data_IF_047120609401
#
_entry.id   IF_047120609401
#
_cell.length_a   1.000
_cell.length_b   1.000
_cell.length_c   1.000
_cell.angle_alpha   90.00
_cell.angle_beta   90.00
_cell.angle_gamma   90.00
#
_symmetry.space_group_name_H-M   'P 1'
#
loop_
_entity.id
_entity.type
_entity.pdbx_description
1 polymer ?
2 non-polymer ?
3 non-polymer ?
4 non-polymer ?
5 water ?
#
# COMPACT_ATOMS: atom_id res chain seq x y z
N UNK A 1 1.75 44.24 9.21
CA UNK A 1 0.69 44.76 10.06
C UNK A 1 0.99 44.46 11.50
N UNK A 2 -0.02 44.61 12.37
CA UNK A 2 0.12 44.18 13.75
C UNK A 2 0.70 42.77 13.82
N UNK A 3 0.26 41.90 12.91
CA UNK A 3 0.65 40.49 12.89
C UNK A 3 1.94 40.30 12.10
N UNK A 4 2.88 39.58 12.70
CA UNK A 4 4.07 39.17 11.99
C UNK A 4 3.82 37.95 11.13
N UNK A 5 4.90 37.49 10.50
CA UNK A 5 4.83 36.23 9.78
C UNK A 5 6.21 35.58 9.77
N UNK A 6 6.21 34.28 9.59
CA UNK A 6 7.40 33.48 9.42
C UNK A 6 7.27 32.70 8.12
N UNK A 7 8.38 32.46 7.41
CA UNK A 7 8.32 31.61 6.22
C UNK A 7 7.77 30.23 6.57
N UNK A 8 6.82 29.75 5.77
CA UNK A 8 6.24 28.43 5.99
C UNK A 8 6.32 27.58 4.72
N UNK A 9 6.15 26.29 4.92
CA UNK A 9 6.02 25.33 3.83
C UNK A 9 4.83 24.43 4.13
N UNK A 10 4.18 23.96 3.07
CA UNK A 10 3.11 22.96 3.21
C UNK A 10 3.76 21.60 3.42
N UNK A 11 3.77 21.15 4.67
CA UNK A 11 4.46 19.90 4.99
C UNK A 11 3.67 18.71 4.47
N UNK A 12 4.22 17.92 3.53
CA UNK A 12 3.45 16.76 3.05
C UNK A 12 3.23 15.72 4.12
N UNK A 13 4.11 15.64 5.11
CA UNK A 13 3.99 14.62 6.15
C UNK A 13 2.69 14.82 6.92
N UNK A 14 2.47 16.02 7.44
CA UNK A 14 1.27 16.31 8.22
C UNK A 14 0.19 17.03 7.42
N UNK A 15 0.46 17.38 6.17
CA UNK A 15 -0.52 18.04 5.29
C UNK A 15 -0.98 19.37 5.89
N UNK A 16 -0.02 20.21 6.22
CA UNK A 16 -0.29 21.44 6.96
C UNK A 16 0.83 22.43 6.71
N UNK A 17 0.48 23.71 6.74
CA UNK A 17 1.49 24.75 6.68
C UNK A 17 2.31 24.74 7.97
N UNK A 18 3.63 24.81 7.83
CA UNK A 18 4.58 24.59 8.93
C UNK A 18 5.68 25.65 8.87
N UNK A 19 6.00 26.24 10.03
CA UNK A 19 7.06 27.24 10.09
C UNK A 19 8.40 26.60 9.73
N UNK A 20 9.11 27.22 8.79
CA UNK A 20 10.42 26.76 8.40
C UNK A 20 11.46 27.18 9.45
N UNK A 21 12.26 26.23 9.92
CA UNK A 21 13.34 26.57 10.83
C UNK A 21 14.56 25.70 10.52
N UNK A 22 15.59 25.83 11.35
CA UNK A 22 16.84 25.13 11.11
C UNK A 22 16.71 23.62 11.23
N UNK A 23 15.58 23.11 11.72
CA UNK A 23 15.35 21.68 11.85
C UNK A 23 14.58 21.10 10.68
N UNK A 24 14.10 21.95 9.77
CA UNK A 24 13.41 21.48 8.57
C UNK A 24 14.36 20.74 7.64
N UNK A 25 13.88 19.66 7.05
CA UNK A 25 14.64 18.93 6.04
C UNK A 25 14.35 19.55 4.69
N UNK A 26 15.40 20.00 4.00
CA UNK A 26 15.26 20.69 2.72
C UNK A 26 16.16 20.01 1.70
N UNK A 27 15.64 19.85 0.48
CA UNK A 27 16.40 19.23 -0.61
C UNK A 27 15.77 19.63 -1.93
N UNK A 28 16.53 19.39 -3.01
CA UNK A 28 16.10 19.63 -4.37
C UNK A 28 15.81 18.30 -5.06
N UNK A 29 14.74 18.26 -5.87
CA UNK A 29 14.51 17.14 -6.77
C UNK A 29 14.38 17.69 -8.18
N UNK A 30 14.65 16.82 -9.15
CA UNK A 30 14.55 17.14 -10.57
C UNK A 30 13.21 16.63 -11.09
N UNK A 31 12.44 17.51 -11.72
CA UNK A 31 11.13 17.14 -12.25
C UNK A 31 11.07 17.24 -13.77
N UNK A 32 12.16 17.62 -14.42
CA UNK A 32 12.21 17.71 -15.87
C UNK A 32 13.58 18.20 -16.28
N UNK A 33 13.76 18.37 -17.58
CA UNK A 33 15.01 18.94 -18.06
C UNK A 33 15.08 20.41 -17.69
N UNK A 34 16.18 20.80 -17.05
CA UNK A 34 16.39 22.16 -16.56
C UNK A 34 15.24 22.62 -15.65
N UNK A 35 14.58 21.69 -14.97
CA UNK A 35 13.46 21.99 -14.10
C UNK A 35 13.65 21.27 -12.77
N UNK A 36 13.87 22.04 -11.71
CA UNK A 36 14.11 21.50 -10.38
C UNK A 36 13.12 22.10 -9.39
N UNK A 37 12.83 21.37 -8.32
CA UNK A 37 11.87 21.82 -7.33
C UNK A 37 12.47 21.73 -5.93
N UNK A 38 12.24 22.77 -5.14
CA UNK A 38 12.67 22.79 -3.75
C UNK A 38 11.60 22.15 -2.87
N UNK A 39 12.00 21.16 -2.06
CA UNK A 39 11.07 20.45 -1.20
C UNK A 39 11.47 20.62 0.26
N UNK A 40 10.47 20.66 1.13
CA UNK A 40 10.69 20.73 2.56
C UNK A 40 9.77 19.76 3.27
N UNK A 41 10.32 18.96 4.18
CA UNK A 41 9.53 17.99 4.95
C UNK A 41 9.92 18.06 6.42
N UNK A 42 8.97 17.72 7.29
CA UNK A 42 9.25 17.81 8.72
C UNK A 42 10.07 16.62 9.21
N UNK A 43 9.97 15.47 8.54
CA UNK A 43 10.69 14.27 8.92
C UNK A 43 10.74 13.35 7.70
N UNK A 44 11.58 12.32 7.80
CA UNK A 44 11.49 11.19 6.88
C UNK A 44 12.64 11.00 5.92
N UNK A 45 13.65 11.85 5.92
CA UNK A 45 14.70 11.74 4.91
C UNK A 45 15.38 10.36 4.93
N UNK A 46 15.55 9.78 6.12
CA UNK A 46 16.24 8.50 6.27
C UNK A 46 15.31 7.30 6.19
N UNK A 47 14.00 7.50 6.15
CA UNK A 47 13.06 6.39 6.15
C UNK A 47 12.14 6.33 4.95
N UNK A 48 11.80 7.47 4.33
CA UNK A 48 10.91 7.44 3.19
C UNK A 48 11.61 6.78 1.98
N UNK A 49 10.83 6.15 1.10
CA UNK A 49 11.44 5.55 -0.10
C UNK A 49 11.57 6.50 -1.27
N UNK A 50 10.95 7.67 -1.20
CA UNK A 50 10.92 8.65 -2.28
C UNK A 50 10.36 9.95 -1.72
N UNK A 51 10.54 11.01 -2.49
CA UNK A 51 9.99 12.30 -2.12
C UNK A 51 8.47 12.24 -2.11
N UNK A 52 7.80 12.73 -1.06
CA UNK A 52 6.33 12.58 -0.99
C UNK A 52 5.53 13.12 -2.18
N UNK A 53 5.82 14.33 -2.68
CA UNK A 53 4.95 14.92 -3.70
C UNK A 53 5.31 14.53 -5.13
N UNK A 54 6.56 14.14 -5.40
CA UNK A 54 6.95 13.78 -6.76
C UNK A 54 7.34 12.32 -6.91
N UNK A 55 7.56 11.61 -5.79
CA UNK A 55 8.08 10.24 -5.78
C UNK A 55 9.45 10.15 -6.43
N UNK A 56 10.18 11.26 -6.52
CA UNK A 56 11.56 11.20 -6.96
C UNK A 56 12.40 10.40 -5.96
N UNK A 57 13.29 9.56 -6.49
CA UNK A 57 14.15 8.77 -5.63
C UNK A 57 15.51 9.41 -5.40
N UNK A 58 15.88 10.38 -6.24
CA UNK A 58 17.15 11.07 -6.13
C UNK A 58 16.90 12.51 -5.68
N UNK A 59 17.80 13.04 -4.85
CA UNK A 59 17.66 14.40 -4.36
C UNK A 59 19.03 15.00 -4.11
N UNK A 60 19.07 16.33 -4.06
CA UNK A 60 20.28 17.08 -3.71
C UNK A 60 20.02 17.79 -2.39
N UNK A 61 20.75 17.47 -1.32
CA UNK A 61 20.51 18.15 -0.04
C UNK A 61 20.88 19.62 -0.10
N UNK A 62 20.10 20.43 0.61
CA UNK A 62 20.26 21.88 0.73
C UNK A 62 20.18 22.21 2.22
N UNK A 63 21.10 22.97 2.79
CA UNK A 63 20.95 23.36 4.20
C UNK A 63 19.70 24.22 4.38
N UNK A 64 18.94 23.93 5.43
CA UNK A 64 17.77 24.75 5.74
C UNK A 64 18.12 26.23 5.81
N UNK A 65 19.30 26.55 6.35
CA UNK A 65 19.71 27.94 6.49
C UNK A 65 19.76 28.64 5.13
N UNK A 66 20.15 27.92 4.08
CA UNK A 66 20.22 28.53 2.74
C UNK A 66 18.84 28.94 2.25
N UNK A 67 17.82 28.08 2.47
CA UNK A 67 16.46 28.44 2.08
C UNK A 67 15.93 29.59 2.95
N UNK A 68 16.17 29.53 4.26
CA UNK A 68 15.69 30.59 5.16
C UNK A 68 16.26 31.93 4.75
N UNK A 69 17.54 31.95 4.36
CA UNK A 69 18.20 33.20 4.01
C UNK A 69 17.70 33.78 2.70
N UNK A 70 16.91 33.02 1.94
CA UNK A 70 16.26 33.50 0.73
C UNK A 70 14.76 33.68 0.90
N UNK A 71 14.30 33.88 2.14
CA UNK A 71 12.87 33.84 2.44
C UNK A 71 12.09 35.00 1.83
N UNK A 72 12.78 36.07 1.43
CA UNK A 72 12.13 37.20 0.78
C UNK A 72 12.26 37.15 -0.75
N UNK A 73 12.89 36.11 -1.29
CA UNK A 73 13.06 36.00 -2.74
C UNK A 73 11.75 35.52 -3.36
N UNK A 74 11.20 36.33 -4.28
CA UNK A 74 9.89 36.03 -4.86
C UNK A 74 9.92 34.78 -5.72
N UNK A 75 11.10 34.28 -6.08
CA UNK A 75 11.17 33.01 -6.80
C UNK A 75 10.74 31.85 -5.90
N UNK A 76 11.17 31.86 -4.65
CA UNK A 76 10.97 30.74 -3.75
C UNK A 76 9.75 30.91 -2.86
N UNK A 77 9.37 32.13 -2.52
CA UNK A 77 8.28 32.39 -1.57
C UNK A 77 7.31 33.40 -2.14
N UNK A 78 6.02 33.09 -2.02
CA UNK A 78 4.94 34.00 -2.40
C UNK A 78 4.08 34.23 -1.15
N UNK A 79 4.22 35.41 -0.56
CA UNK A 79 3.52 35.76 0.68
C UNK A 79 3.97 34.86 1.84
N UNK A 80 5.28 34.66 1.94
CA UNK A 80 5.93 33.88 2.99
C UNK A 80 5.58 32.40 2.94
N UNK A 81 5.10 31.90 1.81
CA UNK A 81 4.85 30.47 1.61
C UNK A 81 5.76 29.95 0.51
N UNK A 82 6.38 28.80 0.76
CA UNK A 82 7.30 28.19 -0.20
C UNK A 82 6.58 27.91 -1.51
N UNK A 83 7.19 28.34 -2.62
CA UNK A 83 6.60 28.11 -3.92
C UNK A 83 6.59 26.63 -4.26
N UNK A 84 5.65 26.26 -5.14
CA UNK A 84 5.60 24.91 -5.71
C UNK A 84 6.03 24.89 -7.18
N UNK A 85 6.51 26.03 -7.70
CA UNK A 85 6.92 26.18 -9.09
C UNK A 85 8.38 25.80 -9.28
N UNK A 86 8.74 25.25 -10.42
CA UNK A 86 10.11 24.80 -10.65
C UNK A 86 11.06 25.96 -10.90
N UNK A 87 12.35 25.68 -10.74
CA UNK A 87 13.40 26.65 -11.02
C UNK A 87 14.46 26.00 -11.92
N UNK A 88 15.09 26.83 -12.73
CA UNK A 88 16.09 26.37 -13.69
C UNK A 88 17.39 26.00 -13.00
N UNK A 89 18.24 25.27 -13.73
CA UNK A 89 19.57 24.93 -13.20
C UNK A 89 20.37 26.18 -12.89
N UNK A 90 20.27 27.21 -13.72
CA UNK A 90 20.95 28.46 -13.46
C UNK A 90 20.46 29.08 -12.15
N UNK A 91 19.13 29.13 -11.99
CA UNK A 91 18.57 29.63 -10.74
C UNK A 91 19.01 28.79 -9.55
N UNK A 92 19.10 27.46 -9.72
CA UNK A 92 19.61 26.62 -8.65
C UNK A 92 21.02 27.02 -8.27
N UNK A 93 21.87 27.26 -9.27
CA UNK A 93 23.25 27.66 -8.99
C UNK A 93 23.28 29.01 -8.30
N UNK A 94 22.45 29.96 -8.74
CA UNK A 94 22.49 31.31 -8.18
C UNK A 94 21.98 31.33 -6.74
N UNK A 95 20.93 30.55 -6.46
CA UNK A 95 20.31 30.60 -5.14
C UNK A 95 21.04 29.71 -4.14
N UNK A 96 21.49 28.52 -4.56
CA UNK A 96 22.00 27.53 -3.62
C UNK A 96 23.44 27.09 -3.87
N UNK A 97 24.10 27.59 -4.92
CA UNK A 97 25.51 27.29 -5.18
C UNK A 97 25.77 25.81 -5.42
N UNK A 98 24.84 25.16 -6.11
CA UNK A 98 24.97 23.76 -6.50
C UNK A 98 24.62 23.64 -7.98
N UNK A 99 25.51 23.03 -8.76
CA UNK A 99 25.14 22.59 -10.10
C UNK A 99 24.65 21.16 -9.98
N UNK A 100 23.35 20.90 -10.09
CA UNK A 100 22.86 19.52 -9.90
C UNK A 100 23.26 18.59 -11.02
N UNK A 101 23.36 19.08 -12.25
CA UNK A 101 23.78 18.23 -13.37
C UNK A 101 25.27 17.93 -13.34
N UNK A 102 26.03 18.54 -12.43
CA UNK A 102 27.43 18.20 -12.21
C UNK A 102 27.71 17.77 -10.77
N UNK A 103 26.68 17.46 -9.98
CA UNK A 103 26.86 16.97 -8.62
C UNK A 103 26.06 15.69 -8.47
N UNK A 104 26.67 14.68 -7.86
CA UNK A 104 25.99 13.40 -7.71
C UNK A 104 24.89 13.56 -6.68
N UNK A 105 23.64 13.26 -7.01
CA UNK A 105 22.57 13.32 -5.99
C UNK A 105 22.72 12.16 -5.01
N UNK A 106 22.01 12.29 -3.90
CA UNK A 106 21.78 11.17 -3.00
C UNK A 106 20.51 10.46 -3.41
N UNK A 107 20.26 9.30 -2.79
CA UNK A 107 19.10 8.48 -3.12
C UNK A 107 18.36 8.15 -1.84
N UNK A 108 17.03 8.23 -1.89
CA UNK A 108 16.22 7.76 -0.77
C UNK A 108 16.50 6.29 -0.54
N UNK A 109 16.44 5.88 0.73
CA UNK A 109 16.77 4.52 1.13
C UNK A 109 15.62 3.57 0.88
N UNK A 110 15.96 2.30 0.60
CA UNK A 110 14.98 1.22 0.51
C UNK A 110 14.96 0.34 1.75
N UNK A 111 15.59 0.79 2.83
CA UNK A 111 15.80 -0.07 4.00
C UNK A 111 14.50 -0.44 4.71
N UNK A 112 13.52 0.48 4.78
CA UNK A 112 12.34 0.15 5.58
C UNK A 112 11.53 -0.98 4.93
N UNK A 113 11.36 -0.94 3.60
CA UNK A 113 10.63 -2.02 2.93
C UNK A 113 11.39 -3.34 3.02
N UNK A 114 12.72 -3.27 2.90
CA UNK A 114 13.54 -4.48 3.09
C UNK A 114 13.34 -5.07 4.48
N UNK A 115 13.28 -4.22 5.51
CA UNK A 115 13.08 -4.71 6.87
C UNK A 115 11.69 -5.27 7.07
N UNK A 116 10.68 -4.60 6.49
CA UNK A 116 9.33 -5.14 6.54
C UNK A 116 9.25 -6.54 5.90
N UNK A 117 9.84 -6.69 4.71
CA UNK A 117 9.83 -7.98 4.02
C UNK A 117 10.53 -9.06 4.84
N UNK A 118 11.70 -8.74 5.39
CA UNK A 118 12.40 -9.71 6.23
C UNK A 118 11.58 -10.06 7.49
N UNK A 119 10.91 -9.07 8.08
CA UNK A 119 10.09 -9.34 9.27
C UNK A 119 8.93 -10.29 8.94
N UNK A 120 8.25 -10.07 7.81
CA UNK A 120 7.20 -11.00 7.41
C UNK A 120 7.75 -12.40 7.14
N UNK A 121 8.87 -12.49 6.41
CA UNK A 121 9.42 -13.79 6.07
C UNK A 121 9.82 -14.57 7.32
N UNK A 122 10.45 -13.90 8.29
CA UNK A 122 10.83 -14.59 9.51
C UNK A 122 9.62 -15.01 10.32
N UNK A 123 8.57 -14.19 10.32
CA UNK A 123 7.37 -14.56 11.06
C UNK A 123 6.69 -15.79 10.44
N UNK A 124 6.71 -15.88 9.10
CA UNK A 124 6.13 -17.04 8.42
C UNK A 124 6.83 -18.32 8.85
N UNK A 125 8.15 -18.27 8.96
CA UNK A 125 8.96 -19.47 9.21
C UNK A 125 9.16 -19.78 10.69
N UNK A 126 8.69 -18.92 11.59
CA UNK A 126 8.73 -19.19 13.02
C UNK A 126 7.37 -19.74 13.47
N UNK A 127 7.34 -20.33 14.67
CA UNK A 127 6.11 -20.94 15.18
C UNK A 127 5.60 -20.29 16.46
N UNK B 6 -13.54 -17.85 -33.54
CA UNK B 6 -13.70 -17.80 -32.09
C UNK B 6 -12.59 -16.97 -31.45
N UNK B 7 -12.96 -16.11 -30.50
CA UNK B 7 -11.97 -15.24 -29.85
C UNK B 7 -11.08 -16.01 -28.87
N UNK B 8 -10.09 -15.30 -28.38
CA UNK B 8 -9.10 -15.85 -27.47
C UNK B 8 -9.15 -15.09 -26.15
N UNK B 9 -8.50 -15.69 -25.14
CA UNK B 9 -8.24 -15.02 -23.88
C UNK B 9 -6.76 -15.16 -23.61
N UNK B 10 -6.19 -14.22 -22.87
CA UNK B 10 -4.81 -14.36 -22.43
C UNK B 10 -4.81 -15.25 -21.19
N UNK B 11 -4.32 -16.47 -21.34
CA UNK B 11 -4.25 -17.45 -20.27
C UNK B 11 -3.12 -17.10 -19.30
N UNK B 12 -3.40 -16.76 -18.05
CA UNK B 12 -2.31 -16.48 -17.10
C UNK B 12 -1.51 -17.71 -16.72
N UNK B 13 -2.06 -18.91 -16.95
CA UNK B 13 -1.33 -20.14 -16.63
C UNK B 13 -0.17 -20.35 -17.60
N UNK B 14 -0.48 -20.49 -18.89
CA UNK B 14 0.54 -20.69 -19.92
C UNK B 14 1.13 -19.39 -20.44
N UNK B 15 0.58 -18.24 -20.04
CA UNK B 15 1.10 -16.93 -20.44
C UNK B 15 1.05 -16.73 -21.94
N UNK B 16 -0.11 -16.98 -22.53
CA UNK B 16 -0.24 -16.85 -23.97
C UNK B 16 -1.71 -16.75 -24.35
N UNK B 17 -1.94 -16.21 -25.53
CA UNK B 17 -3.29 -16.16 -26.09
C UNK B 17 -3.77 -17.56 -26.40
N UNK B 18 -4.98 -17.87 -25.97
CA UNK B 18 -5.54 -19.21 -25.99
C UNK B 18 -6.98 -19.14 -26.47
N UNK B 19 -7.35 -20.06 -27.35
CA UNK B 19 -8.71 -20.05 -27.88
C UNK B 19 -9.69 -20.42 -26.77
N UNK B 20 -10.83 -19.73 -26.74
CA UNK B 20 -11.89 -20.05 -25.79
C UNK B 20 -12.67 -21.25 -26.32
N UNK B 21 -12.85 -22.26 -25.48
CA UNK B 21 -13.59 -23.44 -25.92
C UNK B 21 -14.34 -24.03 -24.73
N UNK B 22 -14.95 -25.19 -24.94
CA UNK B 22 -15.78 -25.81 -23.90
C UNK B 22 -14.97 -26.26 -22.69
N UNK B 23 -13.64 -26.31 -22.80
CA UNK B 23 -12.76 -26.73 -21.71
C UNK B 23 -12.21 -25.57 -20.90
N UNK B 24 -12.42 -24.34 -21.35
CA UNK B 24 -11.91 -23.19 -20.64
C UNK B 24 -12.59 -23.05 -19.27
N UNK B 25 -11.79 -22.73 -18.26
CA UNK B 25 -12.29 -22.46 -16.92
C UNK B 25 -12.61 -20.97 -16.82
N UNK B 26 -13.88 -20.64 -16.58
CA UNK B 26 -14.35 -19.27 -16.58
C UNK B 26 -14.95 -18.94 -15.22
N UNK B 27 -14.68 -17.74 -14.72
CA UNK B 27 -15.27 -17.32 -13.45
C UNK B 27 -15.25 -15.80 -13.35
N UNK B 28 -16.05 -15.28 -12.42
CA UNK B 28 -16.18 -13.87 -12.12
C UNK B 28 -15.45 -13.54 -10.82
N UNK B 29 -14.76 -12.40 -10.78
CA UNK B 29 -14.23 -11.86 -9.53
C UNK B 29 -14.77 -10.44 -9.35
N UNK B 30 -14.80 -9.99 -8.09
CA UNK B 30 -15.25 -8.65 -7.75
C UNK B 30 -14.05 -7.74 -7.59
N UNK B 31 -14.05 -6.60 -8.31
CA UNK B 31 -12.92 -5.68 -8.38
C UNK B 31 -13.17 -4.46 -7.51
N UNK B 32 -14.44 -4.11 -7.35
CA UNK B 32 -14.80 -3.01 -6.48
C UNK B 32 -16.29 -3.03 -6.22
N UNK B 33 -16.78 -1.96 -5.60
CA UNK B 33 -18.22 -1.84 -5.42
C UNK B 33 -18.89 -1.75 -6.78
N UNK B 34 -19.78 -2.70 -7.05
CA UNK B 34 -20.53 -2.77 -8.32
C UNK B 34 -19.59 -2.91 -9.52
N UNK B 35 -18.42 -3.51 -9.32
CA UNK B 35 -17.48 -3.76 -10.42
C UNK B 35 -17.01 -5.21 -10.36
N UNK B 36 -17.25 -5.94 -11.45
CA UNK B 36 -16.82 -7.33 -11.56
C UNK B 36 -16.01 -7.50 -12.84
N UNK B 37 -15.22 -8.57 -12.88
CA UNK B 37 -14.40 -8.85 -14.06
C UNK B 37 -14.49 -10.34 -14.38
N UNK B 38 -14.58 -10.65 -15.68
CA UNK B 38 -14.64 -12.03 -16.15
C UNK B 38 -13.23 -12.52 -16.45
N UNK B 39 -12.87 -13.64 -15.83
CA UNK B 39 -11.55 -14.25 -15.97
C UNK B 39 -11.67 -15.62 -16.62
N UNK B 40 -10.61 -16.02 -17.32
CA UNK B 40 -10.52 -17.34 -17.92
C UNK B 40 -9.12 -17.89 -17.71
N UNK B 41 -9.04 -19.17 -17.33
CA UNK B 41 -7.77 -19.87 -17.20
C UNK B 41 -7.88 -21.22 -17.90
N UNK B 42 -6.74 -21.78 -18.28
CA UNK B 42 -6.75 -23.02 -19.05
C UNK B 42 -6.86 -24.26 -18.16
N UNK B 43 -6.36 -24.20 -16.92
CA UNK B 43 -6.36 -25.34 -16.00
C UNK B 43 -5.87 -24.87 -14.64
N UNK B 44 -5.84 -25.80 -13.69
CA UNK B 44 -5.13 -25.57 -12.44
C UNK B 44 -5.85 -24.74 -11.42
N UNK B 45 -7.18 -24.67 -11.49
CA UNK B 45 -7.95 -23.88 -10.52
C UNK B 45 -7.65 -24.31 -9.09
N UNK B 46 -7.53 -25.61 -8.82
CA UNK B 46 -7.29 -26.08 -7.47
C UNK B 46 -5.88 -25.79 -6.97
N UNK B 47 -4.99 -25.26 -7.81
CA UNK B 47 -3.62 -25.00 -7.40
C UNK B 47 -3.30 -23.52 -7.29
N UNK B 48 -4.32 -22.65 -7.33
CA UNK B 48 -4.11 -21.20 -7.22
C UNK B 48 -4.40 -20.72 -5.80
N UNK B 49 -3.61 -19.77 -5.29
CA UNK B 49 -3.93 -19.16 -4.00
C UNK B 49 -4.97 -18.06 -4.09
N UNK B 50 -5.19 -17.53 -5.28
CA UNK B 50 -6.07 -16.40 -5.56
C UNK B 50 -6.11 -16.25 -7.07
N UNK B 51 -6.97 -15.36 -7.54
CA UNK B 51 -7.04 -15.08 -8.98
C UNK B 51 -5.71 -14.49 -9.44
N UNK B 52 -5.11 -15.01 -10.53
CA UNK B 52 -3.76 -14.55 -10.91
C UNK B 52 -3.66 -13.05 -11.16
N UNK B 53 -4.61 -12.43 -11.88
CA UNK B 53 -4.44 -11.05 -12.30
C UNK B 53 -4.92 -10.04 -11.26
N UNK B 54 -5.77 -10.43 -10.31
CA UNK B 54 -6.34 -9.51 -9.33
C UNK B 54 -6.03 -9.85 -7.89
N UNK B 55 -5.59 -11.09 -7.60
CA UNK B 55 -5.45 -11.63 -6.25
C UNK B 55 -6.76 -11.68 -5.48
N UNK B 56 -7.89 -11.63 -6.19
CA UNK B 56 -9.18 -11.86 -5.58
C UNK B 56 -9.21 -13.24 -4.92
N UNK B 57 -9.75 -13.32 -3.71
CA UNK B 57 -9.78 -14.56 -2.97
C UNK B 57 -11.10 -15.33 -3.13
N UNK B 58 -12.11 -14.74 -3.77
CA UNK B 58 -13.39 -15.40 -4.02
C UNK B 58 -13.70 -15.30 -5.50
N UNK B 59 -14.48 -16.26 -6.00
CA UNK B 59 -14.83 -16.26 -7.41
C UNK B 59 -16.19 -16.92 -7.61
N UNK B 60 -16.91 -16.48 -8.65
CA UNK B 60 -18.19 -17.10 -9.02
C UNK B 60 -17.97 -17.91 -10.29
N UNK B 61 -18.03 -19.24 -10.25
CA UNK B 61 -17.88 -20.03 -11.48
C UNK B 61 -18.98 -19.72 -12.47
N UNK B 62 -18.60 -19.65 -13.75
CA UNK B 62 -19.47 -19.36 -14.88
C UNK B 62 -19.24 -20.46 -15.93
N UNK B 63 -20.28 -21.12 -16.45
CA UNK B 63 -20.04 -22.12 -17.50
C UNK B 63 -19.36 -21.48 -18.72
N UNK B 64 -18.37 -22.19 -19.27
CA UNK B 64 -17.70 -21.70 -20.47
C UNK B 64 -18.71 -21.38 -21.56
N UNK B 65 -19.79 -22.17 -21.64
CA UNK B 65 -20.81 -21.96 -22.65
C UNK B 65 -21.45 -20.58 -22.54
N UNK B 66 -21.61 -20.07 -21.32
CA UNK B 66 -22.23 -18.76 -21.15
C UNK B 66 -21.37 -17.66 -21.75
N UNK B 67 -20.04 -17.81 -21.70
CA UNK B 67 -19.16 -16.83 -22.32
C UNK B 67 -19.06 -17.04 -23.83
N UNK B 68 -18.99 -18.31 -24.26
CA UNK B 68 -18.95 -18.62 -25.68
C UNK B 68 -20.17 -18.05 -26.38
N UNK B 69 -21.33 -18.12 -25.73
CA UNK B 69 -22.54 -17.58 -26.33
C UNK B 69 -22.55 -16.06 -26.41
N UNK B 70 -21.54 -15.38 -25.84
CA UNK B 70 -21.39 -13.94 -25.99
C UNK B 70 -20.11 -13.59 -26.76
N UNK B 71 -19.65 -14.49 -27.64
CA UNK B 71 -18.35 -14.31 -28.26
C UNK B 71 -18.28 -13.11 -29.20
N UNK B 72 -19.42 -12.60 -29.67
CA UNK B 72 -19.43 -11.40 -30.51
C UNK B 72 -19.81 -10.15 -29.74
N UNK B 73 -19.95 -10.23 -28.42
CA UNK B 73 -20.30 -9.07 -27.62
C UNK B 73 -19.11 -8.12 -27.54
N UNK B 74 -19.31 -6.86 -27.94
CA UNK B 74 -18.13 -5.99 -28.02
C UNK B 74 -17.73 -5.42 -26.67
N UNK B 75 -18.54 -5.56 -25.62
CA UNK B 75 -18.07 -5.23 -24.29
C UNK B 75 -17.09 -6.27 -23.77
N UNK B 76 -17.36 -7.54 -24.04
CA UNK B 76 -16.51 -8.63 -23.57
C UNK B 76 -15.36 -8.95 -24.51
N UNK B 77 -15.53 -8.70 -25.81
CA UNK B 77 -14.53 -9.06 -26.82
C UNK B 77 -14.28 -7.88 -27.75
N UNK B 78 -13.16 -7.21 -27.53
CA UNK B 78 -12.66 -6.21 -28.46
C UNK B 78 -11.59 -6.87 -29.30
N UNK B 79 -11.81 -6.92 -30.63
CA UNK B 79 -10.84 -7.45 -31.57
C UNK B 79 -10.49 -8.90 -31.23
N UNK B 80 -11.52 -9.74 -31.13
CA UNK B 80 -11.38 -11.18 -30.91
C UNK B 80 -10.56 -11.53 -29.68
N UNK B 81 -10.39 -10.62 -28.73
CA UNK B 81 -9.67 -10.89 -27.49
C UNK B 81 -10.54 -10.54 -26.29
N UNK B 82 -10.55 -11.42 -25.29
CA UNK B 82 -11.33 -11.16 -24.09
C UNK B 82 -10.86 -9.87 -23.43
N UNK B 83 -11.82 -9.03 -23.05
CA UNK B 83 -11.55 -7.74 -22.46
C UNK B 83 -11.02 -7.90 -21.04
N UNK B 84 -10.37 -6.85 -20.56
CA UNK B 84 -10.09 -6.66 -19.14
C UNK B 84 -11.03 -5.64 -18.50
N UNK B 85 -11.98 -5.12 -19.25
CA UNK B 85 -12.83 -4.06 -18.75
C UNK B 85 -13.81 -4.61 -17.72
N UNK B 86 -14.10 -3.86 -16.66
CA UNK B 86 -15.06 -4.33 -15.66
C UNK B 86 -16.50 -4.20 -16.13
N UNK B 87 -17.37 -4.97 -15.47
CA UNK B 87 -18.80 -4.92 -15.74
C UNK B 87 -19.55 -4.76 -14.43
N UNK B 88 -20.73 -4.15 -14.52
CA UNK B 88 -21.55 -3.88 -13.35
C UNK B 88 -22.32 -5.13 -12.94
N UNK B 89 -22.87 -5.09 -11.72
CA UNK B 89 -23.74 -6.17 -11.26
C UNK B 89 -24.91 -6.39 -12.21
N UNK B 90 -25.51 -5.30 -12.71
CA UNK B 90 -26.61 -5.42 -13.65
C UNK B 90 -26.16 -6.10 -14.94
N UNK B 91 -24.94 -5.81 -15.39
CA UNK B 91 -24.42 -6.44 -16.60
C UNK B 91 -24.11 -7.91 -16.37
N UNK B 92 -23.60 -8.24 -15.17
CA UNK B 92 -23.38 -9.65 -14.82
C UNK B 92 -24.69 -10.42 -14.89
N UNK B 93 -25.75 -9.85 -14.30
CA UNK B 93 -27.06 -10.50 -14.32
C UNK B 93 -27.55 -10.65 -15.75
N UNK B 94 -27.43 -9.58 -16.55
CA UNK B 94 -27.96 -9.61 -17.90
C UNK B 94 -27.17 -10.57 -18.79
N UNK B 95 -25.84 -10.54 -18.70
CA UNK B 95 -25.01 -11.36 -19.58
C UNK B 95 -25.00 -12.83 -19.16
N UNK B 96 -24.89 -13.10 -17.87
CA UNK B 96 -24.60 -14.44 -17.39
C UNK B 96 -25.69 -15.05 -16.52
N UNK B 97 -26.75 -14.31 -16.21
CA UNK B 97 -27.85 -14.82 -15.37
C UNK B 97 -27.34 -15.29 -14.01
N UNK B 98 -26.32 -14.61 -13.50
CA UNK B 98 -25.79 -14.85 -12.17
C UNK B 98 -25.91 -13.55 -11.37
N UNK B 99 -26.48 -13.65 -10.17
CA UNK B 99 -26.57 -12.52 -9.25
C UNK B 99 -25.56 -12.73 -8.13
N UNK B 100 -24.44 -12.00 -8.14
CA UNK B 100 -23.39 -12.24 -7.13
C UNK B 100 -23.85 -12.05 -5.69
N UNK B 101 -24.94 -11.31 -5.46
CA UNK B 101 -25.45 -11.11 -4.11
C UNK B 101 -26.40 -12.21 -3.64
N UNK B 102 -26.93 -13.02 -4.56
CA UNK B 102 -27.79 -14.12 -4.18
C UNK B 102 -27.07 -15.47 -4.15
N UNK B 103 -25.95 -15.59 -4.85
CA UNK B 103 -25.20 -16.82 -4.96
C UNK B 103 -23.85 -16.62 -4.28
N UNK B 104 -23.56 -17.45 -3.28
CA UNK B 104 -22.27 -17.32 -2.60
C UNK B 104 -21.14 -17.72 -3.54
N UNK B 105 -20.04 -16.98 -3.54
CA UNK B 105 -18.87 -17.36 -4.34
C UNK B 105 -18.10 -18.50 -3.70
N UNK B 106 -17.28 -19.14 -4.51
CA UNK B 106 -16.30 -20.11 -4.03
C UNK B 106 -15.03 -19.39 -3.62
N UNK B 107 -14.15 -20.13 -2.93
CA UNK B 107 -12.89 -19.55 -2.49
C UNK B 107 -11.71 -20.36 -3.00
N UNK B 108 -10.61 -19.66 -3.24
CA UNK B 108 -9.37 -20.35 -3.58
C UNK B 108 -8.80 -21.02 -2.33
N UNK B 109 -7.82 -21.89 -2.55
CA UNK B 109 -7.35 -22.79 -1.51
C UNK B 109 -6.45 -22.08 -0.50
N UNK B 110 -6.80 -22.20 0.79
CA UNK B 110 -5.93 -21.69 1.85
C UNK B 110 -4.66 -22.54 2.00
N UNK B 111 -4.72 -23.83 1.69
CA UNK B 111 -3.50 -24.64 1.82
C UNK B 111 -2.49 -24.26 0.75
N UNK B 112 -2.94 -23.92 -0.45
CA UNK B 112 -2.02 -23.43 -1.48
C UNK B 112 -1.39 -22.11 -1.04
N UNK B 113 -2.19 -21.22 -0.44
CA UNK B 113 -1.66 -19.97 0.13
C UNK B 113 -0.54 -20.26 1.11
N UNK B 114 -0.76 -21.23 2.00
CA UNK B 114 0.25 -21.53 3.01
C UNK B 114 1.55 -22.04 2.38
N UNK B 115 1.46 -22.99 1.44
CA UNK B 115 2.68 -23.54 0.84
C UNK B 115 3.43 -22.47 0.04
N UNK B 116 2.72 -21.63 -0.71
CA UNK B 116 3.41 -20.62 -1.50
C UNK B 116 3.95 -19.50 -0.62
N UNK B 117 3.29 -19.22 0.50
CA UNK B 117 3.83 -18.22 1.43
C UNK B 117 5.04 -18.76 2.20
N UNK B 118 5.02 -20.04 2.56
CA UNK B 118 6.23 -20.65 3.12
C UNK B 118 7.38 -20.60 2.12
N UNK B 119 7.11 -20.91 0.86
CA UNK B 119 8.17 -20.92 -0.14
C UNK B 119 8.72 -19.52 -0.36
N UNK B 120 7.83 -18.52 -0.46
CA UNK B 120 8.28 -17.14 -0.60
C UNK B 120 9.18 -16.72 0.56
N UNK B 121 8.77 -17.04 1.79
CA UNK B 121 9.57 -16.68 2.95
C UNK B 121 10.95 -17.34 2.91
N UNK B 122 11.02 -18.63 2.53
CA UNK B 122 12.33 -19.27 2.39
C UNK B 122 13.19 -18.54 1.36
N UNK B 123 12.59 -18.08 0.26
CA UNK B 123 13.35 -17.40 -0.78
C UNK B 123 13.86 -16.05 -0.28
N UNK B 124 13.02 -15.33 0.49
CA UNK B 124 13.46 -14.04 1.05
C UNK B 124 14.70 -14.23 1.90
N UNK B 125 14.71 -15.25 2.75
CA UNK B 125 15.84 -15.42 3.65
C UNK B 125 17.06 -15.99 2.92
N UNK B 126 16.85 -16.70 1.82
CA UNK B 126 17.98 -17.22 1.05
C UNK B 126 18.63 -16.14 0.21
N UNK B 127 17.85 -15.18 -0.27
CA UNK B 127 18.33 -14.14 -1.17
C UNK B 127 18.88 -12.93 -0.44
N UNK B 128 18.86 -12.93 0.90
CA UNK B 128 19.48 -11.87 1.66
C UNK B 128 20.95 -11.72 1.29
N UNK C 6 8.62 -4.82 26.49
CA UNK C 6 8.27 -3.93 27.59
C UNK C 6 6.92 -3.22 27.35
N UNK C 7 6.71 -2.57 26.19
CA UNK C 7 5.45 -1.87 25.98
C UNK C 7 4.26 -2.83 25.98
N UNK C 8 3.09 -2.28 26.33
CA UNK C 8 1.85 -3.03 26.35
C UNK C 8 0.84 -2.42 25.38
N UNK C 9 -0.17 -3.23 25.06
CA UNK C 9 -1.38 -2.76 24.40
C UNK C 9 -2.56 -3.23 25.24
N UNK C 10 -3.71 -2.59 25.05
CA UNK C 10 -4.92 -3.03 25.74
C UNK C 10 -5.63 -4.05 24.85
N UNK C 11 -5.62 -5.31 25.27
CA UNK C 11 -6.21 -6.38 24.48
C UNK C 11 -7.73 -6.35 24.59
N UNK C 12 -8.46 -6.19 23.48
CA UNK C 12 -9.94 -6.20 23.57
C UNK C 12 -10.51 -7.51 24.10
N UNK C 13 -9.85 -8.64 23.84
CA UNK C 13 -10.43 -9.94 24.19
C UNK C 13 -10.41 -10.14 25.70
N UNK C 14 -9.24 -9.99 26.32
CA UNK C 14 -9.08 -10.19 27.76
C UNK C 14 -9.31 -8.91 28.55
N UNK C 15 -9.44 -7.77 27.87
CA UNK C 15 -9.68 -6.48 28.52
C UNK C 15 -8.62 -6.18 29.57
N UNK C 16 -7.35 -6.33 29.18
CA UNK C 16 -6.27 -5.98 30.09
C UNK C 16 -5.02 -5.62 29.30
N UNK C 17 -4.18 -4.80 29.91
CA UNK C 17 -2.89 -4.47 29.33
C UNK C 17 -2.06 -5.73 29.19
N UNK C 18 -1.49 -5.92 28.01
CA UNK C 18 -0.86 -7.16 27.60
C UNK C 18 0.48 -6.84 26.95
N UNK C 19 1.54 -7.56 27.35
CA UNK C 19 2.85 -7.27 26.79
C UNK C 19 2.84 -7.56 25.31
N UNK C 20 3.38 -6.63 24.53
CA UNK C 20 3.58 -6.85 23.11
C UNK C 20 4.68 -7.88 22.90
N UNK C 21 4.40 -8.93 22.12
CA UNK C 21 5.39 -9.95 21.83
C UNK C 21 5.22 -10.42 20.40
N UNK C 22 6.05 -11.40 20.01
CA UNK C 22 6.07 -11.85 18.63
C UNK C 22 4.80 -12.59 18.20
N UNK C 23 3.94 -12.98 19.15
CA UNK C 23 2.69 -13.66 18.81
C UNK C 23 1.50 -12.71 18.71
N UNK C 24 1.66 -11.45 19.13
CA UNK C 24 0.58 -10.48 19.02
C UNK C 24 0.16 -10.25 17.57
N UNK C 25 -1.15 -10.15 17.36
CA UNK C 25 -1.72 -9.76 16.06
C UNK C 25 -1.79 -8.23 15.99
N UNK C 26 -1.20 -7.64 14.94
CA UNK C 26 -1.09 -6.17 14.82
C UNK C 26 -1.58 -5.75 13.44
N UNK C 27 -2.27 -4.61 13.37
CA UNK C 27 -2.78 -4.13 12.09
C UNK C 27 -3.09 -2.64 12.18
N UNK C 28 -3.26 -2.03 11.00
CA UNK C 28 -3.56 -0.62 10.85
C UNK C 28 -5.00 -0.46 10.41
N UNK C 29 -5.70 0.52 10.99
CA UNK C 29 -7.02 0.92 10.52
C UNK C 29 -7.00 2.42 10.22
N UNK C 30 -7.93 2.83 9.36
CA UNK C 30 -8.13 4.23 9.00
C UNK C 30 -9.31 4.78 9.80
N UNK C 31 -9.12 5.91 10.47
CA UNK C 31 -10.18 6.49 11.29
C UNK C 31 -10.57 7.89 10.83
N UNK C 32 -10.00 8.37 9.73
CA UNK C 32 -10.37 9.66 9.20
C UNK C 32 -9.50 9.98 8.01
N UNK C 33 -9.77 11.12 7.39
CA UNK C 33 -8.97 11.54 6.26
C UNK C 33 -7.53 11.75 6.73
N UNK C 34 -6.63 10.93 6.22
CA UNK C 34 -5.21 10.98 6.56
C UNK C 34 -4.95 10.72 8.04
N UNK C 35 -5.80 9.91 8.68
CA UNK C 35 -5.62 9.57 10.09
C UNK C 35 -5.70 8.06 10.22
N UNK C 36 -4.60 7.43 10.66
CA UNK C 36 -4.49 5.98 10.76
C UNK C 36 -4.08 5.60 12.18
N UNK C 37 -4.49 4.42 12.60
CA UNK C 37 -4.23 3.98 13.96
C UNK C 37 -3.74 2.54 13.98
N UNK C 38 -2.77 2.27 14.85
CA UNK C 38 -2.25 0.92 15.08
C UNK C 38 -3.06 0.23 16.16
N UNK C 39 -3.57 -0.96 15.85
CA UNK C 39 -4.34 -1.75 16.80
C UNK C 39 -3.68 -3.12 16.99
N UNK C 40 -3.95 -3.74 18.14
CA UNK C 40 -3.38 -5.05 18.45
C UNK C 40 -4.41 -5.90 19.19
N UNK C 41 -4.32 -7.22 19.00
CA UNK C 41 -5.23 -8.16 19.63
C UNK C 41 -4.46 -9.44 19.89
N UNK C 42 -4.84 -10.13 20.98
CA UNK C 42 -4.01 -11.23 21.46
C UNK C 42 -4.15 -12.52 20.66
N UNK C 43 -5.11 -12.60 19.73
CA UNK C 43 -5.36 -13.87 19.05
C UNK C 43 -6.02 -13.63 17.71
N UNK C 44 -5.71 -14.50 16.75
CA UNK C 44 -6.50 -14.57 15.53
C UNK C 44 -7.93 -15.00 15.81
N UNK C 45 -8.84 -14.55 14.94
CA UNK C 45 -10.28 -14.73 15.12
C UNK C 45 -10.91 -15.26 13.84
N UNK C 46 -11.85 -16.20 14.00
CA UNK C 46 -12.57 -16.76 12.85
C UNK C 46 -13.45 -15.72 12.17
N UNK C 47 -14.22 -14.96 12.95
CA UNK C 47 -15.28 -14.11 12.44
C UNK C 47 -15.27 -12.78 13.20
N UNK C 48 -15.03 -11.70 12.51
CA UNK C 48 -15.04 -10.41 13.19
C UNK C 48 -15.75 -9.40 12.29
N UNK C 49 -16.85 -8.80 12.72
CA UNK C 49 -17.52 -7.83 11.84
C UNK C 49 -16.69 -6.61 11.54
N UNK C 50 -15.88 -6.16 12.49
CA UNK C 50 -15.16 -4.89 12.37
C UNK C 50 -14.18 -4.79 13.52
N UNK C 51 -13.29 -3.81 13.45
CA UNK C 51 -12.31 -3.59 14.51
C UNK C 51 -13.02 -3.30 15.82
N UNK C 52 -12.65 -3.97 16.91
CA UNK C 52 -13.38 -3.78 18.18
C UNK C 52 -13.48 -2.32 18.65
N UNK C 53 -12.41 -1.53 18.52
CA UNK C 53 -12.44 -0.20 19.11
C UNK C 53 -12.95 0.88 18.17
N UNK C 54 -12.68 0.77 16.87
CA UNK C 54 -13.06 1.79 15.91
C UNK C 54 -14.20 1.39 14.99
N UNK C 55 -14.56 0.11 14.95
CA UNK C 55 -15.52 -0.44 14.00
C UNK C 55 -15.10 -0.21 12.54
N UNK C 56 -13.82 0.04 12.26
CA UNK C 56 -13.33 0.00 10.89
C UNK C 56 -13.61 -1.38 10.29
N UNK C 57 -14.06 -1.40 9.03
CA UNK C 57 -14.37 -2.67 8.41
C UNK C 57 -13.19 -3.29 7.65
N UNK C 58 -12.11 -2.53 7.45
CA UNK C 58 -10.94 -2.99 6.70
C UNK C 58 -9.67 -2.69 7.48
N UNK C 59 -8.61 -3.46 7.20
CA UNK C 59 -7.37 -3.33 7.96
C UNK C 59 -6.16 -3.72 7.10
N UNK C 60 -5.00 -3.11 7.41
CA UNK C 60 -3.72 -3.47 6.81
C UNK C 60 -2.86 -4.20 7.84
N UNK C 61 -2.60 -5.50 7.66
CA UNK C 61 -1.72 -6.23 8.59
C UNK C 61 -0.32 -5.62 8.69
N UNK C 62 0.24 -5.73 9.89
CA UNK C 62 1.59 -5.29 10.22
C UNK C 62 2.25 -6.42 11.00
N UNK C 63 3.49 -6.80 10.69
CA UNK C 63 4.15 -7.84 11.51
C UNK C 63 4.42 -7.32 12.91
N UNK C 64 4.16 -8.18 13.92
CA UNK C 64 4.38 -7.74 15.30
C UNK C 64 5.81 -7.24 15.48
N UNK C 65 6.78 -7.87 14.81
CA UNK C 65 8.16 -7.45 14.97
C UNK C 65 8.39 -6.00 14.51
N UNK C 66 7.64 -5.53 13.50
CA UNK C 66 7.81 -4.14 13.08
C UNK C 66 7.36 -3.17 14.17
N UNK C 67 6.30 -3.52 14.91
CA UNK C 67 5.87 -2.68 16.01
C UNK C 67 6.86 -2.76 17.17
N UNK C 68 7.32 -3.97 17.50
CA UNK C 68 8.33 -4.15 18.55
C UNK C 68 9.59 -3.34 18.25
N UNK C 69 10.00 -3.31 16.98
CA UNK C 69 11.18 -2.55 16.58
C UNK C 69 11.01 -1.05 16.80
N UNK C 70 9.77 -0.57 16.91
CA UNK C 70 9.47 0.85 17.11
C UNK C 70 8.91 1.11 18.50
N UNK C 71 9.29 0.27 19.48
CA UNK C 71 8.67 0.29 20.80
C UNK C 71 9.00 1.54 21.61
N UNK C 72 10.01 2.32 21.22
CA UNK C 72 10.31 3.57 21.91
C UNK C 72 9.91 4.80 21.12
N UNK C 73 9.24 4.64 19.99
CA UNK C 73 8.81 5.77 19.17
C UNK C 73 7.57 6.41 19.80
N UNK C 74 7.66 7.72 20.08
CA UNK C 74 6.57 8.39 20.77
C UNK C 74 5.38 8.70 19.86
N UNK C 75 5.46 8.43 18.56
CA UNK C 75 4.26 8.45 17.73
C UNK C 75 3.35 7.26 18.02
N UNK C 76 3.90 6.19 18.58
CA UNK C 76 3.15 4.96 18.81
C UNK C 76 2.96 4.60 20.27
N UNK C 77 3.88 4.98 21.15
CA UNK C 77 3.83 4.56 22.54
C UNK C 77 3.95 5.78 23.44
N UNK C 78 3.11 5.84 24.47
CA UNK C 78 3.18 6.89 25.48
C UNK C 78 3.22 6.22 26.83
N UNK C 79 4.32 6.42 27.55
CA UNK C 79 4.57 5.75 28.84
C UNK C 79 4.36 4.25 28.72
N UNK C 80 4.96 3.67 27.69
CA UNK C 80 5.00 2.22 27.45
C UNK C 80 3.64 1.63 27.12
N UNK C 81 2.69 2.44 26.71
CA UNK C 81 1.37 1.95 26.27
C UNK C 81 1.13 2.38 24.85
N UNK C 82 0.61 1.46 24.03
CA UNK C 82 0.22 1.77 22.66
C UNK C 82 -0.83 2.86 22.66
N UNK C 83 -0.63 3.87 21.81
CA UNK C 83 -1.51 5.05 21.80
C UNK C 83 -2.76 4.81 20.94
N UNK C 84 -3.80 5.58 21.26
CA UNK C 84 -4.99 5.71 20.44
C UNK C 84 -4.97 6.95 19.55
N UNK C 85 -3.90 7.74 19.60
CA UNK C 85 -3.82 8.93 18.76
C UNK C 85 -3.34 8.56 17.36
N UNK C 86 -3.97 9.07 16.31
CA UNK C 86 -3.65 8.61 14.95
C UNK C 86 -2.38 9.22 14.39
N UNK C 87 -1.90 8.63 13.28
CA UNK C 87 -0.75 9.13 12.54
C UNK C 87 -1.14 9.34 11.09
N UNK C 88 -0.34 10.14 10.38
CA UNK C 88 -0.64 10.45 8.99
C UNK C 88 -0.21 9.31 8.07
N UNK C 89 -0.68 9.39 6.81
CA UNK C 89 -0.30 8.38 5.82
C UNK C 89 1.22 8.32 5.65
N UNK C 90 1.87 9.47 5.58
CA UNK C 90 3.32 9.44 5.38
C UNK C 90 4.04 8.92 6.62
N UNK C 91 3.47 9.11 7.82
CA UNK C 91 4.07 8.52 9.00
C UNK C 91 3.93 6.99 8.98
N UNK C 92 2.81 6.48 8.49
CA UNK C 92 2.67 5.03 8.30
C UNK C 92 3.78 4.51 7.39
N UNK C 93 4.02 5.20 6.27
CA UNK C 93 5.04 4.76 5.33
C UNK C 93 6.43 4.81 5.96
N UNK C 94 6.74 5.90 6.68
CA UNK C 94 8.02 6.03 7.38
C UNK C 94 8.28 4.84 8.31
N UNK C 95 7.25 4.43 9.07
CA UNK C 95 7.39 3.38 10.08
C UNK C 95 7.28 1.98 9.51
N UNK C 96 6.39 1.76 8.55
CA UNK C 96 5.99 0.41 8.16
C UNK C 96 6.07 0.12 6.67
N UNK C 97 6.49 1.08 5.85
CA UNK C 97 6.82 0.84 4.43
C UNK C 97 5.72 0.11 3.67
N UNK C 98 4.47 0.41 3.97
CA UNK C 98 3.38 0.08 3.04
C UNK C 98 2.35 1.19 3.16
N UNK C 99 2.01 1.75 2.02
CA UNK C 99 1.18 2.91 1.73
C UNK C 99 -0.29 2.49 1.73
N UNK C 100 -1.06 2.86 2.74
CA UNK C 100 -2.42 2.32 2.83
C UNK C 100 -3.34 2.82 1.74
N UNK C 101 -3.06 4.02 1.21
CA UNK C 101 -3.82 4.59 0.11
C UNK C 101 -3.76 3.71 -1.12
N UNK C 102 -2.61 3.10 -1.38
CA UNK C 102 -2.31 2.42 -2.63
C UNK C 102 -2.34 0.90 -2.52
N UNK C 103 -2.56 0.35 -1.32
CA UNK C 103 -2.56 -1.09 -1.08
C UNK C 103 -3.95 -1.50 -0.61
N UNK C 104 -4.52 -2.50 -1.26
CA UNK C 104 -5.85 -2.96 -0.89
C UNK C 104 -5.80 -3.61 0.49
N UNK C 105 -6.64 -3.19 1.44
CA UNK C 105 -6.62 -3.82 2.76
C UNK C 105 -7.42 -5.11 2.79
N UNK C 106 -7.35 -5.79 3.93
CA UNK C 106 -8.19 -6.95 4.20
C UNK C 106 -9.50 -6.52 4.86
N UNK C 107 -10.50 -7.40 4.82
CA UNK C 107 -11.79 -7.14 5.46
C UNK C 107 -11.97 -8.01 6.69
N UNK C 108 -12.50 -7.40 7.76
CA UNK C 108 -12.65 -8.14 9.01
C UNK C 108 -13.63 -9.30 8.86
N UNK C 109 -14.72 -9.06 8.12
CA UNK C 109 -15.77 -10.06 7.97
C UNK C 109 -15.24 -11.36 7.37
N UNK C 110 -14.12 -11.30 6.64
CA UNK C 110 -13.54 -12.50 6.07
C UNK C 110 -12.91 -13.36 7.16
N UNK C 111 -11.90 -12.85 7.84
CA UNK C 111 -11.31 -13.52 9.00
C UNK C 111 -10.14 -12.68 9.46
N UNK C 112 -9.58 -13.07 10.60
CA UNK C 112 -8.37 -12.45 11.08
C UNK C 112 -7.43 -13.55 11.56
N UNK C 113 -6.84 -14.29 10.62
CA UNK C 113 -5.90 -15.37 10.94
C UNK C 113 -4.49 -15.00 10.50
N UNK C 114 -3.50 -15.31 11.33
CA UNK C 114 -2.13 -14.93 11.02
C UNK C 114 -1.72 -15.44 9.64
N UNK C 115 -1.99 -16.72 9.34
CA UNK C 115 -1.57 -17.26 8.05
C UNK C 115 -2.20 -16.50 6.89
N UNK C 116 -3.43 -16.03 7.04
CA UNK C 116 -4.05 -15.29 5.95
C UNK C 116 -3.47 -13.88 5.84
N UNK C 117 -3.08 -13.26 6.95
CA UNK C 117 -2.36 -11.98 6.80
C UNK C 117 -0.97 -12.19 6.18
N UNK C 118 -0.32 -13.32 6.45
CA UNK C 118 0.99 -13.56 5.86
C UNK C 118 0.90 -13.72 4.34
N UNK C 119 -0.14 -14.43 3.87
CA UNK C 119 -0.35 -14.55 2.43
C UNK C 119 -0.66 -13.19 1.80
N UNK C 120 -1.44 -12.37 2.50
CA UNK C 120 -1.67 -10.99 2.03
C UNK C 120 -0.34 -10.24 1.88
N UNK C 121 0.54 -10.36 2.88
CA UNK C 121 1.84 -9.71 2.79
C UNK C 121 2.65 -10.22 1.61
N UNK C 122 2.63 -11.54 1.39
CA UNK C 122 3.30 -12.09 0.22
C UNK C 122 2.81 -11.43 -1.06
N UNK C 123 1.49 -11.31 -1.19
CA UNK C 123 0.96 -10.79 -2.44
C UNK C 123 1.26 -9.31 -2.60
N UNK C 124 1.39 -8.58 -1.49
CA UNK C 124 1.80 -7.17 -1.56
C UNK C 124 3.28 -7.05 -1.95
N UNK C 125 4.15 -7.88 -1.35
CA UNK C 125 5.59 -7.66 -1.38
C UNK C 125 6.35 -8.51 -2.40
N UNK C 126 5.76 -9.62 -2.87
CA UNK C 126 6.45 -10.52 -3.79
C UNK C 126 6.63 -9.86 -5.16
N UNK C 127 7.77 -10.14 -5.79
CA UNK C 127 8.07 -9.57 -7.11
C UNK C 127 7.12 -10.10 -8.19
#
# INVERSE_FOLDING_TARGET
GAMGSMPTYFDPIMQEDTVLDENTIVYLVKIGDNKFSIKAISSGLEHLPSDPTTHAEKYWPIPAKSLIDHSSNKLLFEEDKLTNQPISKDQVIELFAVDPDKTEPKQFSDSVKRELTENWAREVLQDQ
GAMGSMPTYFDPIMQEDTVLDENTIVYLVKIGDNKFSIKAISSGLEHLPSDPTTHAEKYWPIPAKSLIDHSSNKLLFEEDKLTNQPISKDQVIELFAVDPDKTEPKQFSDSVKRELTENWAREVLQDQ
GAMGSMPTYFDPIMQEDTVLDENTIVYLVKIGDNKFSIKAISSGLEHLPSDPTTHAEKYWPIPAKSLIDHSSNKLLFEEDKLTNQPISKDQVIELFAVDPDKTEPKQFSDSVKRELTENWAREVLQDQ
#
